data_IF_313825833777
#
_entry.id   IF_313825833777
#
_cell.length_a   1.000
_cell.length_b   1.000
_cell.length_c   1.000
_cell.angle_alpha   90.00
_cell.angle_beta   90.00
_cell.angle_gamma   90.00
#
_symmetry.space_group_name_H-M   'P 1'
#
loop_
_entity.id
_entity.type
_entity.pdbx_description
1 polymer ?
#
# COMPACT_ATOMS: atom_id res chain seq x y z
N UNK A 1 -12.93 12.25 -26.56
CA UNK A 1 -12.79 10.82 -26.00
C UNK A 1 -13.86 10.99 -25.01
N UNK A 2 -14.89 10.06 -24.82
CA UNK A 2 -16.03 10.00 -24.14
C UNK A 2 -15.66 8.61 -23.24
N UNK A 3 -15.60 9.03 -22.21
CA UNK A 3 -15.94 7.51 -20.98
C UNK A 3 -16.98 7.90 -21.08
N UNK A 4 -17.83 6.41 -21.23
CA UNK A 4 -18.95 5.62 -21.12
C UNK A 4 -19.02 4.61 -19.87
N UNK A 5 -19.26 5.46 -18.94
CA UNK A 5 -19.08 4.67 -17.78
C UNK A 5 -20.64 5.17 -16.92
N UNK A 6 -21.51 4.40 -15.93
CA UNK A 6 -22.23 4.63 -15.36
C UNK A 6 -22.06 5.41 -14.38
N UNK A 7 -22.50 7.24 -13.81
CA UNK A 7 -22.63 8.00 -13.62
C UNK A 7 -22.92 7.72 -11.91
N UNK A 8 -23.60 6.16 -11.73
CA UNK A 8 -23.60 6.00 -10.32
C UNK A 8 -22.27 5.12 -9.80
N UNK A 9 -21.27 4.20 -10.47
CA UNK A 9 -20.47 3.70 -10.35
C UNK A 9 -19.50 5.35 -9.98
N UNK A 10 -19.36 6.47 -10.38
CA UNK A 10 -18.43 7.59 -10.09
C UNK A 10 -18.53 8.30 -8.63
N UNK A 11 -20.05 8.01 -8.47
CA UNK A 11 -20.54 8.81 -7.75
C UNK A 11 -20.07 8.42 -6.14
N UNK A 12 -19.25 9.72 -5.02
CA UNK A 12 -19.09 9.25 -3.86
C UNK A 12 -17.73 9.12 -3.88
N UNK A 13 -16.80 9.07 -4.85
CA UNK A 13 -15.03 8.87 -4.77
C UNK A 13 -14.74 7.32 -4.85
N UNK A 14 -15.85 6.43 -5.64
CA UNK A 14 -16.32 5.32 -5.65
C UNK A 14 -15.05 4.63 -6.15
N UNK A 15 -14.35 5.81 -7.58
CA UNK A 15 -13.16 5.29 -8.04
C UNK A 15 -11.74 5.77 -7.89
N UNK A 16 -11.46 6.21 -6.50
CA UNK A 16 -10.48 6.87 -5.94
C UNK A 16 -9.50 5.59 -6.12
N UNK A 17 -8.21 5.73 -6.49
CA UNK A 17 -7.39 4.39 -6.02
C UNK A 17 -7.41 3.39 -7.54
N UNK A 18 -8.98 3.47 -8.55
CA UNK A 18 -8.71 2.67 -9.50
C UNK A 18 -7.76 3.22 -10.55
N UNK A 19 -6.99 2.07 -11.31
CA UNK A 19 -6.29 2.10 -12.73
C UNK A 19 -7.34 1.91 -13.92
N UNK A 20 -7.57 2.66 -14.73
CA UNK A 20 -8.50 2.79 -16.09
C UNK A 20 -7.13 2.86 -16.79
N UNK A 21 -7.01 1.71 -17.85
CA UNK A 21 -6.24 1.94 -18.91
C UNK A 21 -6.98 1.00 -20.31
N UNK A 22 -6.41 1.05 -21.40
CA UNK A 22 -6.98 0.26 -22.91
C UNK A 22 -6.96 -0.99 -22.59
N UNK A 23 -7.84 -1.58 -23.36
CA UNK A 23 -7.55 -2.76 -23.49
C UNK A 23 -6.54 -4.00 -23.46
N UNK A 24 -6.56 -4.46 -22.63
CA UNK A 24 -5.34 -5.48 -22.65
C UNK A 24 -4.09 -4.74 -22.26
N UNK A 25 -4.28 -3.73 -21.72
CA UNK A 25 -3.07 -2.64 -21.53
C UNK A 25 -2.62 -2.55 -19.87
N UNK A 26 -3.81 -3.18 -19.24
CA UNK A 26 -3.55 -2.81 -17.80
C UNK A 26 -2.71 -3.66 -16.74
N UNK A 27 -1.53 -3.06 -16.24
CA UNK A 27 -0.59 -4.14 -15.40
C UNK A 27 -1.32 -5.59 -14.92
N UNK A 28 -0.63 -6.04 -13.92
CA UNK A 28 -1.12 -7.39 -13.45
C UNK A 28 -2.20 -6.66 -11.99
N UNK A 29 -2.71 -7.36 -12.23
CA UNK A 29 -3.73 -7.28 -10.43
C UNK A 29 -3.22 -8.42 -9.74
N UNK A 30 -2.76 -7.48 -7.99
CA UNK A 30 -2.14 -8.86 -7.59
C UNK A 30 -3.04 -8.76 -6.08
N UNK A 31 -3.57 -9.52 -5.01
CA UNK A 31 -4.01 -9.78 -3.90
C UNK A 31 -2.82 -10.37 -3.01
N UNK A 32 -1.89 -10.43 -3.04
CA UNK A 32 -0.54 -10.49 -1.92
C UNK A 32 0.71 -9.75 -3.29
N UNK A 33 1.67 -9.30 -2.51
CA UNK A 33 2.47 -8.55 -3.04
C UNK A 33 3.66 -9.17 -1.66
N UNK A 34 4.71 -9.21 -2.37
CA UNK A 34 6.22 -8.95 -2.09
C UNK A 34 7.12 -7.62 -2.06
N UNK A 35 7.38 -7.13 -1.28
CA UNK A 35 7.88 -5.75 -1.25
C UNK A 35 9.15 -6.10 -0.53
N UNK A 36 10.46 -5.30 -1.39
CA UNK A 36 11.96 -4.73 -0.79
C UNK A 36 11.02 -3.51 0.08
N UNK A 37 11.55 -3.55 1.35
CA UNK A 37 11.20 -2.31 2.05
C UNK A 37 12.28 -1.60 3.45
N UNK A 38 12.12 -0.22 3.25
CA UNK A 38 12.78 0.58 4.47
C UNK A 38 11.91 0.80 4.59
N UNK A 39 12.33 1.50 6.35
CA UNK A 39 11.89 1.86 7.42
C UNK A 39 12.27 3.00 8.12
N UNK A 40 11.73 4.07 7.86
CA UNK A 40 12.34 5.40 8.67
C UNK A 40 12.67 5.07 10.00
N UNK A 41 13.69 5.66 10.53
CA UNK A 41 14.02 5.96 11.69
C UNK A 41 13.30 5.98 12.99
N UNK A 42 12.57 7.42 12.62
CA UNK A 42 11.87 7.60 12.96
C UNK A 42 10.36 8.40 12.39
N UNK A 43 9.56 8.78 13.45
CA UNK A 43 8.39 9.16 12.86
C UNK A 43 8.30 10.30 12.54
N UNK A 44 8.02 10.84 10.90
CA UNK A 44 7.82 12.07 10.58
C UNK A 44 6.18 12.80 11.03
N UNK A 45 6.40 14.53 11.35
CA UNK A 45 5.79 15.17 11.48
C UNK A 45 4.84 14.70 12.55
N UNK A 46 5.02 13.75 13.43
CA UNK A 46 4.71 14.26 14.91
C UNK A 46 5.44 15.05 15.73
N UNK A 47 4.69 16.53 16.32
CA UNK A 47 5.16 16.87 16.84
C UNK A 47 4.95 16.41 18.63
N UNK A 48 6.06 16.07 18.87
CA UNK A 48 5.96 15.87 20.35
C UNK A 48 6.73 16.76 21.29
N UNK A 49 6.18 17.35 22.05
CA UNK A 49 7.01 18.56 22.99
C UNK A 49 7.81 17.78 23.57
N UNK A 50 8.02 16.89 23.87
CA UNK A 50 9.63 16.66 23.68
C UNK A 50 10.34 16.12 22.47
N UNK A 51 11.80 16.74 22.82
CA UNK A 51 12.56 16.45 21.81
C UNK A 51 12.53 14.37 21.20
N UNK A 52 11.60 13.81 21.83
CA UNK A 52 12.39 12.21 21.53
C UNK A 52 10.88 11.72 20.27
N UNK A 53 11.53 11.97 19.21
CA UNK A 53 10.79 11.63 17.86
C UNK A 53 10.80 9.91 18.58
N UNK A 54 9.91 9.23 18.57
CA UNK A 54 8.70 8.08 18.77
C UNK A 54 9.66 7.51 17.51
N UNK A 55 10.33 6.36 17.68
CA UNK A 55 11.53 5.61 16.94
C UNK A 55 10.35 4.29 16.14
N UNK A 56 10.41 4.30 14.86
CA UNK A 56 10.02 3.02 14.39
C UNK A 56 10.70 2.06 14.40
N UNK A 57 9.37 1.04 15.10
CA UNK A 57 9.90 -0.59 15.10
C UNK A 57 9.51 -1.35 13.64
N UNK A 58 10.41 -2.45 14.07
CA UNK A 58 10.51 -3.55 12.54
C UNK A 58 9.04 -3.85 12.32
N UNK A 59 8.54 -4.14 11.65
CA UNK A 59 7.37 -4.90 10.68
C UNK A 59 7.13 -5.99 11.62
N UNK A 60 5.73 -6.54 12.23
CA UNK A 60 5.31 -7.76 12.93
C UNK A 60 4.93 -8.80 11.95
N UNK A 61 4.95 -9.89 12.23
CA UNK A 61 3.73 -10.81 11.26
C UNK A 61 2.69 -10.41 12.24
N UNK A 62 1.14 -10.49 11.24
CA UNK A 62 0.51 -10.52 11.66
C UNK A 62 -0.37 -9.51 11.88
N UNK A 63 0.21 -7.95 11.64
CA UNK A 63 0.48 -6.99 11.44
C UNK A 63 -0.58 -5.87 10.50
N UNK A 64 -1.24 -5.27 10.85
CA UNK A 64 -2.15 -4.42 9.89
C UNK A 64 -1.82 -3.33 8.99
N UNK A 65 -1.18 -3.11 8.25
CA UNK A 65 -0.47 -2.04 7.51
C UNK A 65 -1.45 -1.59 6.91
N UNK A 66 -1.05 0.04 6.55
CA UNK A 66 -1.60 1.20 5.21
C UNK A 66 -0.73 1.40 4.21
N UNK A 67 -1.73 0.44 3.38
CA UNK A 67 -0.40 -0.16 1.91
C UNK A 67 -1.15 1.22 0.91
N UNK A 68 0.29 1.92 0.39
CA UNK A 68 -0.32 2.73 -1.08
C UNK A 68 0.31 2.53 -1.88
N UNK A 69 -0.28 1.98 -3.13
CA UNK A 69 0.53 1.70 -4.31
C UNK A 69 -0.11 2.29 -5.72
N UNK A 70 1.03 3.09 -5.78
CA UNK A 70 0.57 4.40 -6.79
C UNK A 70 -0.63 5.31 -5.73
N UNK A 71 -1.71 5.59 -6.32
CA UNK A 71 -3.03 6.11 -5.94
C UNK A 71 -4.12 5.36 -4.89
N UNK A 72 -3.61 3.86 -5.78
CA UNK A 72 -4.02 3.03 -4.83
C UNK A 72 -4.44 2.64 -3.11
N UNK A 73 -4.68 3.21 -2.13
CA UNK A 73 -4.46 2.88 -0.62
C UNK A 73 -5.62 1.49 0.16
N UNK A 74 -5.24 0.68 0.41
CA UNK A 74 -5.51 -0.09 0.90
C UNK A 74 -4.94 -0.89 2.32
N UNK A 75 -6.39 -1.87 2.97
CA UNK A 75 -5.23 -2.41 4.12
C UNK A 75 -4.48 -3.38 3.72
N UNK A 76 -3.16 -3.75 4.54
CA UNK A 76 -2.87 -5.30 3.85
C UNK A 76 -2.04 -5.66 5.54
N UNK A 77 -2.23 -7.00 5.68
CA UNK A 77 -1.63 -7.58 6.63
C UNK A 77 -0.42 -8.28 6.26
N UNK A 78 0.10 -8.10 7.01
CA UNK A 78 1.85 -8.89 6.79
C UNK A 78 1.84 -10.33 7.33
N UNK A 79 2.21 -10.96 6.44
CA UNK A 79 1.96 -12.68 6.05
C UNK A 79 3.42 -13.02 7.29
N UNK A 80 4.77 -12.39 5.98
CA UNK A 80 6.05 -12.78 6.69
C UNK A 80 6.54 -11.49 6.60
N UNK A 81 8.21 -11.95 7.01
CA UNK A 81 9.05 -10.43 6.96
C UNK A 81 10.16 -11.54 6.65
N UNK A 82 11.34 -11.09 6.08
CA UNK A 82 12.91 -11.92 5.51
C UNK A 82 13.55 -10.67 5.43
N UNK A 83 14.36 -10.00 6.31
CA UNK A 83 15.56 -9.35 6.20
C UNK A 83 14.63 -7.63 5.82
N UNK A 84 14.66 -7.50 5.06
CA UNK A 84 14.56 -6.51 4.04
C UNK A 84 13.18 -6.45 3.27
N UNK A 85 12.48 -7.81 3.20
CA UNK A 85 11.37 -8.27 2.22
C UNK A 85 10.21 -8.49 3.36
N UNK A 86 9.32 -8.07 3.01
CA UNK A 86 7.73 -8.37 3.35
C UNK A 86 6.90 -8.58 2.77
N UNK A 87 6.10 -10.04 2.58
CA UNK A 87 4.88 -10.43 1.73
C UNK A 87 3.63 -9.95 3.12
N UNK A 88 3.18 -9.42 2.01
CA UNK A 88 1.89 -8.53 2.51
C UNK A 88 0.41 -9.23 1.52
N UNK A 89 -0.58 -9.45 1.99
CA UNK A 89 -2.37 -9.78 2.09
C UNK A 89 -2.79 -8.53 2.19
N UNK A 90 -3.29 -8.49 0.40
CA UNK A 90 -3.83 -7.04 0.62
C UNK A 90 -5.31 -7.16 0.75
N UNK A 91 -6.27 -6.21 1.49
CA UNK A 91 -7.59 -6.36 1.84
C UNK A 91 -8.83 -5.93 0.48
N UNK A 92 -7.81 -5.49 -0.61
CA UNK A 92 -8.49 -5.03 -1.69
C UNK A 92 -7.53 -5.13 -3.05
N UNK A 93 -7.37 -6.21 -4.03
CA UNK A 93 -6.66 -6.42 -5.26
C UNK A 93 -6.08 -4.47 -5.70
N UNK A 94 -4.81 -4.80 -5.76
CA UNK A 94 -4.33 -3.64 -6.60
C UNK A 94 -3.41 -3.87 -7.59
N UNK A 95 -3.92 -3.15 -9.39
CA UNK A 95 -3.68 -3.10 -10.47
C UNK A 95 -1.95 -2.26 -10.08
N UNK A 96 -1.32 -3.13 -10.52
CA UNK A 96 0.36 -2.79 -10.59
C UNK A 96 1.29 -3.19 -10.91
N UNK A 97 3.00 -3.16 -10.71
CA UNK A 97 3.49 -3.51 -11.77
C UNK A 97 4.97 -3.49 -10.56
N UNK A 98 5.75 -4.73 -11.07
CA UNK A 98 6.80 -4.72 -10.64
C UNK A 98 7.54 -3.55 -10.78
N UNK A 99 8.41 -2.99 -9.37
CA UNK A 99 9.29 -1.75 -8.68
C UNK A 99 8.45 -0.72 -8.73
N UNK A 100 6.79 -0.68 -8.84
CA UNK A 100 5.92 0.27 -8.27
C UNK A 100 6.16 0.71 -7.28
N UNK A 101 6.41 2.16 -6.86
CA UNK A 101 6.74 2.65 -5.20
C UNK A 101 5.35 2.26 -4.37
N UNK A 102 5.69 1.45 -3.29
CA UNK A 102 5.18 1.27 -2.32
C UNK A 102 5.23 2.20 -0.72
N UNK A 103 4.26 2.71 -0.14
CA UNK A 103 4.69 3.66 1.17
C UNK A 103 3.63 2.32 2.05
N UNK A 104 4.04 2.69 3.63
CA UNK A 104 4.18 1.93 4.20
C UNK A 104 3.56 2.67 5.25
N UNK A 105 2.35 2.84 5.84
CA UNK A 105 1.84 3.53 7.05
C UNK A 105 1.27 2.25 8.22
N UNK A 106 1.34 2.66 9.62
CA UNK A 106 0.92 2.32 10.40
C UNK A 106 0.02 2.71 11.77
N UNK A 107 -0.74 2.72 12.49
CA UNK A 107 -1.94 2.76 12.96
C UNK A 107 -1.52 3.34 14.32
N UNK A 108 -1.40 4.44 14.65
CA UNK A 108 -0.50 4.58 16.22
C UNK A 108 -1.50 6.31 17.03
N UNK A 109 -2.01 5.95 18.05
CA UNK A 109 -2.66 6.87 18.20
C UNK A 109 -4.05 7.34 17.81
N UNK A 110 -4.53 5.75 16.82
CA UNK A 110 -5.51 6.68 16.28
C UNK A 110 -5.47 7.03 14.70
N UNK A 111 -4.40 7.37 14.42
CA UNK A 111 -3.49 7.72 12.96
C UNK A 111 -2.93 7.47 12.39
N UNK A 112 -2.87 7.16 10.97
CA UNK A 112 -1.92 6.30 9.99
C UNK A 112 -0.68 7.31 10.01
N UNK A 113 0.36 6.94 10.19
CA UNK A 113 1.86 7.22 10.34
C UNK A 113 2.72 6.44 9.29
N UNK A 114 3.15 7.45 8.76
CA UNK A 114 4.27 7.29 7.56
C UNK A 114 5.47 6.27 8.20
N UNK A 115 5.77 4.99 8.11
CA UNK A 115 6.89 4.42 8.81
C UNK A 115 7.64 3.96 8.09
N UNK A 116 7.82 3.60 6.37
CA UNK A 116 8.60 3.28 5.35
C UNK A 116 8.21 3.20 3.87
N UNK A 117 8.70 3.40 3.22
CA UNK A 117 8.99 2.97 1.76
C UNK A 117 9.44 1.51 1.06
N UNK A 118 8.88 1.34 0.05
CA UNK A 118 9.24 0.44 -0.73
C UNK A 118 9.06 0.27 -1.97
N UNK A 119 9.35 -1.00 -2.80
CA UNK A 119 9.29 -1.60 -4.39
C UNK A 119 8.52 -3.38 -4.38
N UNK A 120 7.53 -3.13 -5.12
CA UNK A 120 7.05 -4.34 -5.69
C UNK A 120 8.05 -5.04 -5.84
N UNK A 121 8.11 -6.15 -5.85
CA UNK A 121 9.34 -7.11 -5.88
C UNK A 121 8.28 -8.62 -7.30
N UNK A 122 7.24 -8.81 -6.43
CA UNK A 122 6.31 -9.83 -6.82
C UNK A 122 4.85 -9.87 -6.58
N UNK A 123 4.23 -11.02 -7.09
CA UNK A 123 2.45 -10.82 -5.96
C UNK A 123 2.16 -11.88 -6.82
N UNK A 124 0.73 -12.18 -5.98
CA UNK A 124 0.32 -13.65 -6.82
C UNK A 124 -1.03 -13.22 -7.32
N UNK A 125 -0.74 -13.09 -8.60
CA UNK A 125 -1.78 -13.12 -9.56
C UNK A 125 -3.20 -13.27 -9.51
N UNK A 126 -4.14 -12.15 -9.35
CA UNK A 126 -5.52 -12.76 -9.93
C UNK A 126 -6.02 -13.18 -11.07
N UNK A 127 -6.37 -13.62 -11.10
CA UNK A 127 -7.16 -14.35 -12.20
C UNK A 127 -8.48 -13.76 -12.48
N UNK A 128 -8.38 -13.10 -13.32
CA UNK A 128 -9.74 -13.09 -13.69
C UNK A 128 -10.75 -13.76 -14.16
#
# INVERSE_FOLDING_TARGET
MNLEIDPQLCRADRLVGQVLGAVGRLPKIFTEIEINYFLLRRLLGVKTDDKKQTKVTKLTKGEILMVNIGSTSTGGRVMSVKADLAKILLNQPACTEVDEKVALSRRIEQHWRLIGWGSVRRGAEYDL
#
